data_IF_714553422645
#
_entry.id   IF_714553422645
#
_cell.length_a   1.000
_cell.length_b   1.000
_cell.length_c   1.000
_cell.angle_alpha   90.00
_cell.angle_beta   90.00
_cell.angle_gamma   90.00
#
_symmetry.space_group_name_H-M   'P 1'
#
loop_
_entity.id
_entity.type
_entity.pdbx_description
1 polymer ?
#
# COMPACT_ATOMS: atom_id res chain seq x y z
N UNK A 1 -12.93 -1.06 -6.17
CA UNK A 1 -12.27 -2.58 -5.67
C UNK A 1 -11.77 -2.91 -4.45
N UNK A 2 -12.25 -3.72 -3.51
CA UNK A 2 -11.35 -4.07 -2.20
C UNK A 2 -9.64 -4.18 -2.77
N UNK A 3 -8.89 -3.84 -1.70
CA UNK A 3 -7.56 -3.97 -1.77
C UNK A 3 -7.35 -5.51 -1.69
N UNK A 4 -6.51 -5.64 -2.56
CA UNK A 4 -5.91 -7.35 -2.47
C UNK A 4 -4.66 -7.55 -2.24
N UNK A 5 -4.66 -7.94 -1.25
CA UNK A 5 -3.43 -8.43 -0.61
C UNK A 5 -3.14 -9.32 -1.84
N UNK A 6 -1.33 -9.64 -2.05
CA UNK A 6 -0.98 -10.59 -2.29
C UNK A 6 -0.93 -12.22 -1.14
N UNK A 7 -0.19 -11.93 -0.46
CA UNK A 7 -0.11 -12.88 0.62
C UNK A 7 -1.39 -13.41 2.03
N UNK A 8 -2.41 -12.63 1.11
CA UNK A 8 -3.67 -12.96 2.04
C UNK A 8 -4.60 -14.16 0.40
N UNK A 9 -4.63 -14.95 0.70
CA UNK A 9 -5.70 -16.38 0.12
C UNK A 9 -6.63 -17.21 0.92
N UNK A 10 -7.72 -17.50 0.01
CA UNK A 10 -8.84 -18.12 0.63
C UNK A 10 -8.86 -19.24 1.04
N UNK A 11 -7.51 -19.88 1.92
CA UNK A 11 -7.42 -21.27 2.56
C UNK A 11 -6.99 -20.42 3.62
N UNK A 12 -6.38 -18.73 3.75
CA UNK A 12 -5.94 -18.67 5.19
C UNK A 12 -7.26 -18.22 6.21
N UNK A 13 -7.15 -18.58 7.22
CA UNK A 13 -8.10 -18.75 8.47
C UNK A 13 -8.86 -17.01 8.80
N UNK A 14 -7.62 -16.35 8.25
CA UNK A 14 -7.94 -14.87 8.82
C UNK A 14 -8.45 -13.97 7.29
N UNK A 15 -8.50 -14.94 6.28
CA UNK A 15 -8.81 -14.31 4.84
C UNK A 15 -10.26 -13.40 5.21
N UNK A 16 -11.47 -14.05 5.29
CA UNK A 16 -13.05 -13.74 5.39
C UNK A 16 -12.38 -11.85 6.15
N UNK A 17 -12.10 -12.03 7.37
CA UNK A 17 -12.12 -11.12 8.52
C UNK A 17 -11.07 -9.86 7.68
N UNK A 18 -9.76 -10.15 6.93
CA UNK A 18 -9.15 -9.37 6.23
C UNK A 18 -9.83 -8.63 5.05
N UNK A 19 -10.61 -9.52 4.45
CA UNK A 19 -11.43 -8.85 3.48
C UNK A 19 -12.67 -7.82 3.86
N UNK A 20 -13.62 -8.48 5.14
CA UNK A 20 -14.63 -7.73 5.51
C UNK A 20 -14.17 -6.22 6.22
N UNK A 21 -12.63 -6.42 6.54
CA UNK A 21 -11.99 -4.97 6.95
C UNK A 21 -11.53 -4.27 6.19
N UNK A 22 -10.75 -4.78 5.35
CA UNK A 22 -10.82 -3.76 3.77
C UNK A 22 -12.11 -3.14 3.45
N UNK A 23 -12.88 -3.57 3.66
CA UNK A 23 -14.35 -2.87 3.25
C UNK A 23 -14.67 -1.62 4.55
N UNK A 24 -13.87 -1.89 5.23
CA UNK A 24 -14.73 -0.53 6.76
C UNK A 24 -13.90 0.90 6.67
N UNK A 25 -14.20 1.73 6.47
CA UNK A 25 -13.96 3.22 6.32
C UNK A 25 -13.89 3.43 7.58
N UNK A 26 -12.35 4.28 7.90
CA UNK A 26 -12.45 5.58 9.01
C UNK A 26 -12.83 6.74 8.63
N UNK A 27 -13.07 7.50 7.81
CA UNK A 27 -13.29 8.68 7.03
C UNK A 27 -14.95 8.65 6.40
N UNK A 28 -15.22 9.83 6.34
CA UNK A 28 -16.60 9.96 6.07
C UNK A 28 -16.57 9.66 4.34
N UNK A 29 -14.97 10.34 3.63
CA UNK A 29 -14.66 10.06 2.30
C UNK A 29 -14.46 8.98 1.63
N UNK A 30 -14.50 7.45 2.47
CA UNK A 30 -14.01 6.94 2.23
C UNK A 30 -12.80 6.11 1.34
N UNK A 31 -11.50 7.38 2.29
CA UNK A 31 -10.22 7.04 1.32
C UNK A 31 -9.51 6.19 1.93
N UNK A 32 -9.75 5.92 3.66
CA UNK A 32 -9.14 5.53 4.51
C UNK A 32 -9.43 4.14 4.91
N UNK A 33 -8.88 2.90 5.06
CA UNK A 33 -9.74 1.71 5.46
C UNK A 33 -9.11 1.64 7.06
N UNK A 34 -9.98 0.76 7.29
CA UNK A 34 -9.85 -0.10 9.36
C UNK A 34 -7.98 -0.19 9.50
N UNK A 35 -7.70 -0.86 8.42
CA UNK A 35 -6.34 -1.41 8.45
C UNK A 35 -5.51 -1.11 6.82
N UNK A 36 -4.44 -0.35 7.30
CA UNK A 36 -3.22 0.36 6.45
C UNK A 36 -1.82 -1.02 6.67
N UNK A 37 -1.73 -1.14 5.08
CA UNK A 37 -0.58 -2.20 4.92
C UNK A 37 0.57 -1.51 5.31
N UNK A 38 1.58 -2.22 5.72
CA UNK A 38 3.19 -2.05 6.17
C UNK A 38 3.79 -1.89 4.73
N UNK A 39 4.56 -0.88 4.53
CA UNK A 39 5.31 -0.15 3.45
C UNK A 39 6.95 -0.74 3.61
N UNK A 40 7.17 -1.46 2.02
CA UNK A 40 8.26 -1.98 1.90
C UNK A 40 8.60 -1.87 0.71
N UNK A 41 9.95 -1.36 0.23
CA UNK A 41 10.86 -2.03 -0.81
C UNK A 41 12.12 -2.60 -0.54
N UNK A 42 12.90 -3.20 0.41
CA UNK A 42 13.81 -4.03 0.95
C UNK A 42 13.73 -5.31 0.52
N UNK A 43 14.43 -6.08 -0.59
CA UNK A 43 13.92 -7.68 -0.78
C UNK A 43 15.42 -8.41 -0.32
N UNK A 44 15.52 -9.98 -0.22
CA UNK A 44 16.22 -10.87 0.20
C UNK A 44 17.25 -10.39 -1.54
N UNK A 45 18.97 -10.24 -0.90
CA UNK A 45 19.41 -10.46 -2.47
C UNK A 45 19.05 -11.63 -3.08
N UNK A 46 18.96 -11.21 -4.96
CA UNK A 46 18.24 -11.84 -5.71
C UNK A 46 17.04 -12.42 -5.87
N UNK A 47 16.03 -12.00 -5.19
CA UNK A 47 14.53 -12.22 -4.79
C UNK A 47 14.13 -11.06 -4.93
N UNK A 48 14.28 -9.47 -5.52
CA UNK A 48 13.59 -8.47 -5.84
C UNK A 48 12.52 -8.68 -6.55
N UNK A 49 11.44 -7.82 -6.78
CA UNK A 49 10.59 -7.25 -7.32
C UNK A 49 11.12 -7.41 -8.65
N UNK A 50 9.86 -8.05 -9.51
CA UNK A 50 10.82 -8.18 -11.05
C UNK A 50 9.09 -8.41 -12.05
N UNK A 51 9.02 -7.48 -13.45
CA UNK A 51 7.99 -7.85 -14.18
C UNK A 51 8.85 -8.16 -15.37
N UNK A 52 9.12 -9.40 -15.38
CA UNK A 52 9.02 -10.18 -17.13
C UNK A 52 7.99 -9.80 -18.59
N UNK A 53 8.12 -9.41 -19.25
CA UNK A 53 7.53 -8.98 -20.43
C UNK A 53 7.92 -10.03 -21.69
N UNK A 54 6.81 -10.68 -22.06
CA UNK A 54 6.95 -11.79 -23.54
C UNK A 54 5.87 -11.67 -24.28
N UNK A 55 6.53 -11.42 -25.74
CA UNK A 55 5.25 -11.80 -26.71
C UNK A 55 5.66 -13.43 -27.12
N UNK A 56 4.10 -13.85 -26.81
CA UNK A 56 4.04 -15.50 -26.98
C UNK A 56 4.17 -15.99 -28.94
N UNK A 57 5.27 -17.27 -28.74
CA UNK A 57 4.88 -17.54 -30.06
C UNK A 57 4.27 -18.92 -29.78
N UNK A 58 3.57 -19.41 -30.75
CA UNK A 58 2.58 -20.36 -31.52
C UNK A 58 3.24 -21.44 -30.04
N UNK A 59 2.27 -21.95 -29.75
CA UNK A 59 1.99 -23.17 -29.01
C UNK A 59 3.44 -23.18 -27.52
N UNK A 60 3.86 -21.76 -27.29
CA UNK A 60 4.39 -21.31 -26.42
C UNK A 60 3.48 -22.15 -25.54
N UNK A 61 3.98 -22.60 -23.58
CA UNK A 61 4.15 -23.00 -22.58
C UNK A 61 4.43 -22.51 -21.55
N UNK A 62 6.12 -22.64 -21.62
CA UNK A 62 7.64 -22.37 -21.69
C UNK A 62 7.65 -20.74 -21.39
N UNK A 63 8.11 -20.19 -20.61
CA UNK A 63 9.25 -18.68 -20.06
C UNK A 63 10.31 -18.54 -19.49
N UNK A 64 11.42 -18.16 -20.43
CA UNK A 64 12.72 -18.23 -19.93
C UNK A 64 12.36 -17.23 -19.04
N UNK A 65 12.59 -17.06 -17.57
CA UNK A 65 13.63 -16.22 -16.75
C UNK A 65 14.93 -16.24 -16.02
N UNK A 66 15.70 -15.38 -16.46
CA UNK A 66 17.04 -15.95 -16.50
C UNK A 66 17.78 -15.59 -15.12
N UNK A 67 18.14 -16.54 -14.57
CA UNK A 67 18.62 -16.12 -13.04
C UNK A 67 17.23 -16.64 -11.96
N UNK A 68 16.13 -16.46 -12.71
CA UNK A 68 14.62 -17.20 -11.34
C UNK A 68 15.22 -18.48 -10.93
N UNK A 69 14.79 -18.52 -9.84
CA UNK A 69 15.20 -20.23 -8.87
C UNK A 69 13.50 -19.97 -7.95
N UNK A 70 12.91 -21.06 -7.96
CA UNK A 70 11.59 -20.90 -7.07
C UNK A 70 12.18 -20.65 -5.59
N UNK A 71 11.43 -20.19 -4.97
CA UNK A 71 11.12 -20.24 -3.65
C UNK A 71 9.82 -19.88 -2.77
N UNK A 72 9.34 -21.00 -1.92
CA UNK A 72 8.21 -21.04 -1.15
C UNK A 72 7.46 -19.81 -0.74
N UNK A 73 8.37 -18.75 -0.42
CA UNK A 73 8.00 -17.16 0.32
C UNK A 73 7.70 -16.36 -1.13
N UNK A 74 8.37 -16.73 -2.43
CA UNK A 74 7.78 -15.67 -3.59
C UNK A 74 6.39 -16.26 -4.23
N UNK A 75 5.66 -14.69 -4.31
CA UNK A 75 4.78 -15.47 -4.82
C UNK A 75 4.33 -14.58 -6.56
N UNK A 76 4.09 -15.58 -7.77
CA UNK A 76 4.46 -15.48 -8.79
C UNK A 76 2.90 -15.36 -9.50
N UNK A 77 2.79 -14.17 -10.43
CA UNK A 77 1.31 -13.72 -10.83
C UNK A 77 1.80 -14.15 -12.34
N UNK A 78 1.03 -14.41 -13.11
CA UNK A 78 0.78 -14.44 -14.28
C UNK A 78 -0.10 -13.91 -15.81
N UNK A 79 0.48 -12.76 -16.46
CA UNK A 79 -0.96 -12.35 -16.87
C UNK A 79 -0.82 -12.04 -18.38
N UNK A 80 -1.55 -12.78 -19.09
CA UNK A 80 -1.79 -13.30 -20.25
C UNK A 80 -3.06 -12.27 -20.96
N UNK A 81 -2.48 -11.63 -21.69
CA UNK A 81 -3.58 -10.35 -22.25
C UNK A 81 -4.03 -10.11 -21.28
N UNK A 82 -2.94 -9.81 -19.70
CA UNK A 82 -4.06 -8.81 -18.66
C UNK A 82 -5.17 -9.66 -18.03
N UNK A 83 -5.61 -10.93 -18.33
CA UNK A 83 -5.95 -11.98 -17.58
C UNK A 83 -4.87 -13.10 -16.70
N UNK A 84 -5.23 -12.54 -15.44
CA UNK A 84 -4.41 -13.47 -14.39
C UNK A 84 -4.60 -14.86 -14.59
N UNK A 85 -3.33 -15.23 -14.75
CA UNK A 85 -3.44 -16.65 -14.82
C UNK A 85 -2.42 -17.68 -14.34
N UNK A 86 -2.72 -18.88 -13.49
CA UNK A 86 -2.15 -19.11 -12.52
C UNK A 86 -0.79 -20.18 -13.35
N UNK A 87 0.72 -20.11 -13.15
CA UNK A 87 1.34 -21.06 -13.57
C UNK A 87 1.11 -21.97 -13.11
N UNK A 88 1.16 -23.18 -14.13
CA UNK A 88 1.36 -24.48 -13.73
C UNK A 88 2.50 -25.36 -12.93
N UNK A 89 3.58 -24.78 -12.97
CA UNK A 89 4.64 -25.56 -12.57
C UNK A 89 5.82 -24.31 -12.59
N UNK A 90 6.67 -24.18 -11.46
CA UNK A 90 7.88 -23.22 -11.32
C UNK A 90 9.36 -23.88 -11.82
N UNK A 91 10.00 -23.84 -12.08
CA UNK A 91 11.65 -24.77 -12.45
C UNK A 91 12.26 -23.14 -12.44
N UNK A 92 13.51 -24.07 -12.14
CA UNK A 92 14.87 -22.76 -11.97
C UNK A 92 14.84 -22.53 -13.90
N UNK A 93 15.20 -21.13 -13.66
CA UNK A 93 14.98 -19.96 -14.80
C UNK A 93 13.86 -20.11 -15.80
N UNK A 94 12.59 -20.95 -15.76
CA UNK A 94 11.59 -21.21 -16.01
C UNK A 94 10.26 -21.26 -15.10
N UNK A 95 9.44 -20.73 -16.22
CA UNK A 95 7.97 -20.15 -15.57
C UNK A 95 6.73 -21.20 -16.65
N UNK A 96 6.23 -21.79 -16.21
CA UNK A 96 5.31 -22.95 -16.79
C UNK A 96 3.92 -22.86 -16.87
N UNK A 97 3.09 -22.62 -17.74
CA UNK A 97 1.84 -22.74 -18.22
C UNK A 97 0.57 -23.80 -18.10
N UNK A 98 -0.35 -23.78 -18.13
CA UNK A 98 -0.94 -25.46 -18.01
C UNK A 98 -1.14 -25.85 -19.57
N UNK A 99 -1.26 -24.63 -20.39
CA UNK A 99 -1.73 -24.74 -21.90
C UNK A 99 -1.24 -23.90 -22.86
N UNK A 100 -1.47 -24.15 -24.00
CA UNK A 100 -0.49 -23.30 -25.43
C UNK A 100 -1.26 -22.27 -25.41
N UNK A 101 -0.32 -21.52 -25.86
CA UNK A 101 -0.36 -20.14 -26.44
C UNK A 101 -0.49 -19.80 -27.79
N UNK A 102 -1.55 -19.06 -28.11
CA UNK A 102 -1.47 -18.55 -29.68
C UNK A 102 -0.57 -17.48 -29.79
N UNK A 103 0.27 -17.04 -31.14
CA UNK A 103 1.21 -16.59 -31.35
C UNK A 103 0.36 -14.72 -31.14
N UNK A 104 1.76 -14.09 -30.46
CA UNK A 104 1.81 -12.68 -30.63
C UNK A 104 0.61 -12.24 -29.55
N UNK A 105 0.31 -13.07 -28.66
CA UNK A 105 -0.42 -12.91 -26.92
C UNK A 105 0.82 -12.33 -26.12
N UNK A 106 0.38 -10.60 -25.20
CA UNK A 106 1.21 -10.16 -24.81
C UNK A 106 1.09 -11.07 -23.03
N UNK A 107 2.30 -11.37 -22.82
CA UNK A 107 2.59 -12.10 -21.36
C UNK A 107 3.57 -11.50 -20.08
N UNK A 108 2.68 -11.02 -18.86
CA UNK A 108 3.56 -10.62 -18.01
C UNK A 108 3.68 -11.45 -16.89
N UNK A 109 4.74 -11.09 -16.86
CA UNK A 109 5.33 -12.47 -15.70
C UNK A 109 5.82 -11.23 -14.05
N UNK A 110 5.10 -11.40 -13.41
CA UNK A 110 5.35 -10.93 -12.14
C UNK A 110 5.96 -11.98 -11.01
N UNK A 111 7.56 -11.26 -11.09
CA UNK A 111 7.94 -12.04 -9.45
C UNK A 111 7.86 -11.32 -8.46
N UNK A 112 6.90 -11.61 -7.43
CA UNK A 112 6.67 -10.70 -5.92
C UNK A 112 7.81 -10.10 -5.06
N UNK A 113 9.32 -10.84 -5.28
CA UNK A 113 10.13 -10.72 -4.73
C UNK A 113 9.83 -11.52 -3.02
N UNK A 114 11.13 -11.79 -2.28
CA UNK A 114 11.10 -12.06 -1.19
C UNK A 114 11.41 -10.95 -0.01
N UNK A 115 10.33 -10.25 0.52
CA UNK A 115 10.50 -9.25 1.30
C UNK A 115 11.77 -9.53 2.28
N UNK A 116 12.49 -8.57 2.92
CA UNK A 116 13.58 -8.90 3.86
C UNK A 116 12.76 -8.22 4.73
N UNK A 117 12.73 -9.34 6.13
CA UNK A 117 11.89 -8.95 7.54
C UNK A 117 12.97 -8.28 8.41
N UNK A 118 12.93 -7.52 9.06
CA UNK A 118 13.44 -7.14 10.66
C UNK A 118 13.23 -8.78 11.34
N UNK A 119 13.80 -9.72 12.08
CA UNK A 119 13.45 -10.47 13.10
C UNK A 119 14.35 -9.94 14.17
N UNK A 120 13.42 -9.78 15.31
CA UNK A 120 13.33 -9.25 16.63
C UNK A 120 14.64 -10.23 17.45
N UNK A 121 15.23 -9.74 18.08
CA UNK A 121 15.58 -11.13 19.34
C UNK A 121 14.66 -11.51 20.63
N UNK A 122 13.56 -10.87 20.14
CA UNK A 122 12.61 -10.99 21.49
C UNK A 122 13.33 -10.55 23.13
N UNK A 123 13.75 -9.76 23.37
CA UNK A 123 14.05 -8.74 24.20
C UNK A 123 12.89 -7.81 24.05
N UNK A 124 12.64 -7.05 25.44
CA UNK A 124 11.07 -6.12 25.27
C UNK A 124 11.45 -4.94 24.04
N UNK A 125 13.19 -4.37 24.39
CA UNK A 125 13.23 -3.13 23.35
C UNK A 125 13.12 -3.76 21.64
N UNK A 126 13.36 -5.21 21.55
CA UNK A 126 13.75 -5.47 19.91
C UNK A 126 13.29 -6.78 19.55
N UNK A 127 12.12 -6.92 19.79
CA UNK A 127 10.66 -7.77 19.68
C UNK A 127 9.92 -7.61 18.60
N UNK A 128 10.20 -6.82 17.46
CA UNK A 128 9.18 -6.63 16.62
C UNK A 128 9.82 -7.69 15.37
N UNK A 129 8.82 -8.04 14.79
CA UNK A 129 8.74 -8.48 13.24
C UNK A 129 8.19 -7.70 12.20
N UNK A 130 9.00 -7.16 11.36
CA UNK A 130 8.68 -5.73 10.19
C UNK A 130 8.90 -5.79 8.81
N UNK A 131 8.24 -5.79 7.36
CA UNK A 131 9.02 -6.10 6.70
C UNK A 131 10.00 -4.40 6.66
N UNK A 132 11.29 -4.77 6.15
CA UNK A 132 12.42 -3.89 5.96
C UNK A 132 11.77 -2.35 4.63
N UNK A 133 12.58 -1.19 4.72
CA UNK A 133 12.37 -0.57 4.01
C UNK A 133 14.08 0.08 3.60
N UNK A 134 14.62 0.33 2.17
CA UNK A 134 15.47 0.76 1.47
C UNK A 134 15.94 1.94 1.97
N UNK A 135 17.29 2.65 2.30
CA UNK A 135 17.18 4.02 2.29
C UNK A 135 17.64 4.58 0.64
N UNK A 136 16.63 3.87 -0.07
CA UNK A 136 17.28 4.72 -1.35
C UNK A 136 16.12 5.55 -1.38
N UNK A 137 16.35 6.86 -2.49
CA UNK A 137 15.56 7.60 -2.62
C UNK A 137 13.91 7.21 -3.08
N UNK A 138 13.08 7.26 -2.79
CA UNK A 138 11.67 7.06 -3.25
C UNK A 138 11.53 7.82 -4.56
N UNK A 139 11.08 6.83 -5.58
CA UNK A 139 10.50 7.47 -7.00
C UNK A 139 9.77 6.74 -7.47
N UNK A 140 8.36 7.52 -8.13
CA UNK A 140 7.63 6.77 -8.61
C UNK A 140 7.88 6.03 -10.22
N UNK A 141 7.41 5.23 -10.61
CA UNK A 141 7.68 4.55 -11.81
C UNK A 141 7.45 5.57 -13.15
N UNK A 142 8.01 6.10 -14.02
CA UNK A 142 7.88 6.94 -14.98
C UNK A 142 8.88 6.43 -16.06
N UNK A 143 8.36 7.02 -17.39
CA UNK A 143 9.43 6.91 -18.47
C UNK A 143 8.51 8.44 -19.48
N UNK A 144 9.48 8.80 -20.22
CA UNK A 144 9.45 9.77 -21.07
C UNK A 144 8.67 9.46 -22.28
N UNK A 145 7.77 9.88 -22.19
CA UNK A 145 7.22 9.68 -24.07
C UNK A 145 7.67 10.29 -25.03
N UNK A 146 7.22 9.62 -26.09
CA UNK A 146 7.98 10.04 -27.42
C UNK A 146 8.55 11.33 -27.99
N UNK A 147 6.78 12.40 -27.93
CA UNK A 147 6.21 13.37 -28.33
C UNK A 147 6.86 14.14 -27.28
N UNK A 148 7.46 13.96 -25.54
CA UNK A 148 7.82 14.43 -24.52
C UNK A 148 7.80 15.97 -24.61
N UNK A 149 8.85 16.60 -25.78
CA UNK A 149 8.85 18.09 -25.79
C UNK A 149 8.08 18.73 -25.50
N UNK A 150 6.89 17.86 -27.06
CA UNK A 150 5.79 18.52 -27.56
C UNK A 150 4.67 18.61 -26.94
N UNK A 151 4.54 17.74 -25.39
CA UNK A 151 3.26 17.73 -24.52
C UNK A 151 2.57 18.74 -24.55
N UNK A 152 1.46 18.48 -24.32
CA UNK A 152 0.87 19.98 -23.94
C UNK A 152 -0.49 18.86 -23.03
N UNK A 153 -0.60 19.27 -22.25
CA UNK A 153 -2.14 19.61 -20.92
C UNK A 153 -3.18 20.37 -21.49
N UNK A 154 -4.24 19.88 -21.91
CA UNK A 154 -5.47 20.62 -21.97
C UNK A 154 -6.44 20.09 -21.17
N UNK A 155 -6.95 20.57 -20.29
CA UNK A 155 -8.05 19.86 -19.70
C UNK A 155 -9.24 19.95 -20.35
N UNK A 156 -9.52 20.79 -21.44
CA UNK A 156 -10.49 20.29 -22.38
C UNK A 156 -10.43 18.87 -23.17
N UNK A 157 -8.76 18.89 -23.59
CA UNK A 157 -8.87 17.64 -24.35
C UNK A 157 -8.43 16.27 -23.13
N UNK A 158 -8.43 16.44 -22.00
CA UNK A 158 -8.08 15.66 -20.81
C UNK A 158 -8.29 14.62 -20.64
N UNK A 159 -10.01 14.12 -21.06
CA UNK A 159 -10.78 12.90 -21.47
C UNK A 159 -9.99 11.88 -22.80
N UNK A 160 -9.38 12.82 -23.61
CA UNK A 160 -8.20 12.56 -24.95
C UNK A 160 -7.11 11.24 -24.11
N UNK A 161 -6.93 11.90 -23.43
CA UNK A 161 -5.58 11.32 -22.23
C UNK A 161 -5.84 9.97 -21.58
N UNK A 162 -5.80 8.59 -22.02
CA UNK A 162 -5.64 7.48 -21.58
C UNK A 162 -4.56 6.32 -21.29
N UNK A 163 -4.61 6.05 -20.38
CA UNK A 163 -3.67 4.98 -19.93
C UNK A 163 -4.51 3.65 -20.04
N UNK A 164 -3.57 2.24 -20.31
CA UNK A 164 -4.38 1.00 -20.53
C UNK A 164 -3.07 -0.17 -19.75
N UNK A 165 -3.56 -0.65 -18.77
CA UNK A 165 -2.74 -1.65 -18.57
C UNK A 165 -2.92 -2.91 -18.35
N UNK A 166 -2.62 -3.89 -19.06
CA UNK A 166 -2.56 -5.06 -19.17
C UNK A 166 -5.08 -5.19 -18.51
N UNK A 167 -5.13 -4.66 -20.00
CA UNK A 167 -6.55 -4.79 -20.12
C UNK A 167 -7.46 -3.59 -19.44
N UNK A 168 -6.84 -3.39 -18.63
CA UNK A 168 -7.39 -2.31 -17.66
C UNK A 168 -7.24 -0.64 -17.98
N UNK A 169 -7.91 -0.27 -18.01
CA UNK A 169 -7.80 1.49 -18.14
C UNK A 169 -7.69 1.93 -16.64
N UNK A 170 -6.18 2.24 -17.14
CA UNK A 170 -5.96 3.64 -15.57
C UNK A 170 -6.83 4.51 -15.24
N UNK A 171 -7.12 4.99 -13.86
CA UNK A 171 -7.61 6.20 -13.49
C UNK A 171 -6.43 7.50 -13.92
N UNK A 172 -6.90 8.63 -14.51
CA UNK A 172 -5.97 9.68 -14.66
C UNK A 172 -6.20 10.46 -13.11
N UNK A 173 -5.10 10.86 -12.39
CA UNK A 173 -5.05 11.56 -11.50
C UNK A 173 -4.66 13.27 -11.85
N UNK A 174 -5.20 14.43 -11.74
CA UNK A 174 -4.57 15.43 -12.00
C UNK A 174 -3.65 15.85 -10.76
N UNK A 175 -2.75 15.92 -10.74
CA UNK A 175 -1.13 16.50 -9.79
C UNK A 175 -0.99 17.75 -9.81
N UNK A 176 -1.37 18.73 -8.91
CA UNK A 176 -1.23 20.19 -8.63
C UNK A 176 0.28 20.16 -7.94
N UNK A 177 1.45 20.70 -8.75
CA UNK A 177 2.99 20.93 -8.22
C UNK A 177 2.65 22.33 -7.45
N UNK A 178 3.01 21.99 -6.51
CA UNK A 178 3.03 23.50 -5.52
C UNK A 178 4.66 24.38 -6.09
N UNK A 179 4.25 25.56 -5.97
CA UNK A 179 5.81 26.29 -5.77
C UNK A 179 6.90 25.65 -4.62
N UNK A 180 7.78 25.87 -5.91
CA UNK A 180 9.38 25.06 -4.75
C UNK A 180 8.99 23.21 -4.46
N UNK A 181 7.82 22.42 -4.68
CA UNK A 181 7.67 21.56 -4.51
C UNK A 181 8.55 20.50 -5.41
N UNK A 182 9.16 19.03 -5.23
CA UNK A 182 9.60 18.54 -6.00
C UNK A 182 7.81 17.77 -7.07
N UNK A 183 8.21 17.02 -7.88
CA UNK A 183 7.20 16.46 -8.43
C UNK A 183 6.91 15.15 -7.90
N UNK A 184 7.95 14.63 -8.01
CA UNK A 184 8.02 13.35 -6.50
C UNK A 184 7.39 13.59 -5.22
N UNK A 185 7.59 15.20 -4.88
CA UNK A 185 6.80 15.13 -3.21
C UNK A 185 5.14 15.43 -3.46
N UNK A 186 4.94 16.17 -4.93
CA UNK A 186 3.42 16.16 -5.48
C UNK A 186 2.88 14.96 -5.74
N UNK A 187 3.25 14.17 -6.03
CA UNK A 187 3.18 12.92 -6.51
C UNK A 187 2.79 11.71 -5.55
N UNK A 188 3.86 12.06 -4.35
CA UNK A 188 3.47 11.59 -2.95
C UNK A 188 2.51 11.94 -2.00
N UNK A 189 1.83 13.17 -2.22
CA UNK A 189 0.94 13.86 -1.75
C UNK A 189 0.05 13.75 -2.33
N UNK A 190 -0.40 13.38 -3.40
CA UNK A 190 -1.34 13.06 -4.12
C UNK A 190 -2.37 11.80 -4.80
N UNK A 191 -1.20 10.68 -5.06
CA UNK A 191 -1.39 9.66 -5.33
C UNK A 191 -1.16 8.65 -4.18
N UNK A 192 -0.29 9.41 -2.99
CA UNK A 192 0.06 8.09 -1.90
C UNK A 192 0.13 6.85 -2.72
N UNK A 193 -0.71 5.83 -2.22
CA UNK A 193 -0.31 4.07 -2.47
C UNK A 193 -1.95 4.15 -3.37
N UNK A 194 -2.33 4.64 -3.69
CA UNK A 194 -3.67 4.52 -5.27
C UNK A 194 -2.85 3.50 -6.33
N UNK A 195 -3.50 2.68 -6.36
CA UNK A 195 -3.62 1.56 -7.14
C UNK A 195 -4.23 1.86 -8.32
N UNK A 196 -3.46 1.89 -9.58
CA UNK A 196 -4.11 1.57 -11.01
C UNK A 196 -4.35 3.65 -11.63
N UNK A 197 -4.07 3.85 -11.36
CA UNK A 197 -3.74 5.46 -11.71
C UNK A 197 -2.50 5.83 -12.77
N UNK A 198 -2.56 7.10 -13.48
CA UNK A 198 -1.67 7.34 -13.91
C UNK A 198 -1.79 9.19 -14.00
N UNK A 199 -0.48 9.99 -14.22
CA UNK A 199 -0.84 11.32 -14.66
C UNK A 199 0.41 10.98 -15.70
N UNK A 200 0.08 12.14 -16.48
CA UNK A 200 1.50 12.92 -17.53
C UNK A 200 1.84 14.67 -16.99
N UNK A 201 2.92 14.62 -16.79
CA UNK A 201 3.63 15.88 -16.20
C UNK A 201 4.84 15.83 -17.31
N UNK A 202 5.09 17.54 -17.99
CA UNK A 202 6.39 18.12 -18.74
C UNK A 202 6.51 16.75 -19.38
N UNK A 203 5.77 15.38 -20.34
CA UNK A 203 5.90 14.72 -21.43
C UNK A 203 6.22 13.61 -20.23
N UNK A 204 6.28 13.74 -19.25
CA UNK A 204 6.58 11.98 -18.70
C UNK A 204 5.42 11.45 -18.22
N UNK A 205 5.60 9.91 -18.29
CA UNK A 205 3.99 9.44 -17.96
C UNK A 205 4.84 8.84 -15.82
N UNK A 206 3.84 8.96 -15.62
CA UNK A 206 4.11 8.26 -14.33
C UNK A 206 3.05 7.73 -13.97
N UNK A 207 2.93 6.88 -13.07
CA UNK A 207 2.09 5.48 -12.65
C UNK A 207 2.27 5.25 -11.21
N UNK A 208 1.13 4.74 -10.76
CA UNK A 208 1.23 4.01 -9.28
C UNK A 208 2.16 3.07 -8.99
N UNK A 209 2.97 2.60 -8.06
CA UNK A 209 4.17 1.97 -7.45
C UNK A 209 3.46 0.46 -8.00
N UNK A 210 2.23 -0.10 -7.84
CA UNK A 210 2.15 -1.59 -8.37
C UNK A 210 2.19 -1.56 -10.05
N UNK A 211 2.18 -0.57 -10.86
CA UNK A 211 2.42 -1.03 -12.41
C UNK A 211 4.28 -0.61 -12.68
N UNK A 212 5.02 -0.66 -11.35
CA UNK A 212 6.38 -0.55 -11.81
C UNK A 212 6.60 -1.53 -12.85
N UNK A 213 7.45 -1.31 -13.81
CA UNK A 213 7.84 -2.07 -15.25
C UNK A 213 6.67 -2.99 -16.13
N UNK A 214 5.31 -2.84 -15.33
CA UNK A 214 4.47 -3.34 -16.48
C UNK A 214 4.42 -2.47 -17.91
N UNK A 215 3.82 -3.13 -19.20
CA UNK A 215 3.77 -2.63 -20.19
C UNK A 215 2.30 -1.46 -20.10
N UNK A 216 2.52 0.05 -20.22
CA UNK A 216 1.25 0.78 -20.48
C UNK A 216 0.89 1.44 -21.36
N UNK A 217 -0.24 1.29 -22.41
CA UNK A 217 -0.43 1.67 -23.63
C UNK A 217 -1.41 3.47 -23.44
N UNK A 218 -0.23 4.37 -23.74
CA UNK A 218 -0.57 5.53 -23.67
C UNK A 218 -0.77 6.40 -24.50
N UNK A 219 -2.86 7.19 -24.80
CA UNK A 219 -3.00 8.04 -25.17
C UNK A 219 -2.53 9.46 -25.18
N UNK A 220 -2.07 10.52 -25.53
CA UNK A 220 -1.74 11.61 -25.14
C UNK A 220 -1.66 12.73 -26.16
N UNK A 221 -1.90 13.79 -25.48
CA UNK A 221 -1.93 15.45 -26.46
C UNK A 221 -0.12 16.33 -26.43
N UNK A 222 0.01 16.09 -28.21
CA UNK A 222 1.06 17.04 -27.88
C UNK A 222 1.16 18.03 -29.01
N UNK A 223 1.55 19.38 -29.19
CA UNK A 223 1.53 20.61 -29.87
C UNK A 223 2.24 20.35 -31.18
N UNK A 224 1.44 20.14 -32.30
CA UNK A 224 2.37 19.89 -33.93
C UNK A 224 1.87 21.16 -34.75
N UNK A 225 2.80 21.98 -34.81
CA UNK A 225 2.42 23.68 -34.89
C UNK A 225 1.32 24.41 -34.53
N UNK A 226 0.54 24.86 -34.97
CA UNK A 226 -0.69 25.28 -33.95
C UNK A 226 -1.51 24.71 -34.03
N UNK A 227 -1.93 23.33 -33.88
CA UNK A 227 -2.74 22.25 -33.60
C UNK A 227 -2.26 21.37 -32.71
N UNK A 228 -3.36 21.03 -31.64
CA UNK A 228 -3.35 20.27 -30.56
C UNK A 228 -3.34 18.89 -31.58
N UNK A 229 -2.66 17.48 -31.47
CA UNK A 229 -2.81 16.13 -32.01
C UNK A 229 -3.05 15.62 -30.62
N UNK A 230 -3.64 13.87 -30.97
CA UNK A 230 -3.54 12.97 -29.87
C UNK A 230 -2.70 12.09 -30.57
N UNK A 231 -1.56 11.30 -30.02
CA UNK A 231 -0.67 10.25 -30.16
C UNK A 231 -1.29 9.36 -29.33
N UNK A 232 -1.33 8.21 -30.15
CA UNK A 232 -2.69 6.50 -29.96
C UNK A 232 -1.63 5.66 -29.50
N UNK A 233 -1.85 4.99 -28.63
CA UNK A 233 -1.56 3.91 -28.53
C UNK A 233 0.14 3.32 -28.36
N UNK A 234 1.07 4.35 -27.75
CA UNK A 234 2.32 4.31 -27.86
C UNK A 234 2.69 3.52 -26.39
N UNK A 235 3.00 2.34 -26.58
CA UNK A 235 3.91 1.32 -26.00
C UNK A 235 4.81 1.72 -24.79
N UNK A 236 4.75 2.17 -23.46
CA UNK A 236 6.01 2.58 -22.76
C UNK A 236 5.70 1.56 -21.49
N UNK A 237 7.08 1.43 -20.88
CA UNK A 237 7.39 0.99 -19.31
C UNK A 237 8.09 1.69 -18.54
N UNK A 238 7.38 1.93 -17.72
CA UNK A 238 7.86 3.12 -16.64
C UNK A 238 8.51 1.78 -15.41
N UNK A 239 9.53 2.48 -15.33
CA UNK A 239 9.83 1.80 -14.43
C UNK A 239 11.17 2.92 -13.11
N UNK A 240 10.96 2.30 -12.01
CA UNK A 240 11.42 2.91 -10.56
C UNK A 240 12.52 2.17 -10.29
N UNK A 241 13.69 2.78 -9.84
CA UNK A 241 14.98 1.42 -9.43
C UNK A 241 14.55 1.73 -7.36
N UNK A 242 13.29 2.20 -6.77
CA UNK A 242 13.16 2.12 -5.52
C UNK A 242 11.63 2.72 -5.18
N UNK A 243 10.75 1.17 -5.95
CA UNK A 243 9.56 1.54 -5.79
C UNK A 243 8.65 1.49 -4.39
N UNK A 244 8.24 2.21 -4.11
CA UNK A 244 7.34 1.80 -2.49
C UNK A 244 6.47 0.90 -2.91
N UNK A 245 5.62 -0.19 -2.28
CA UNK A 245 4.78 -1.02 -2.03
C UNK A 245 4.32 -1.28 -0.98
N UNK A 246 2.58 -1.31 -1.00
CA UNK A 246 1.81 -1.56 -0.31
C UNK A 246 0.64 -2.37 -0.40
N UNK A 247 0.99 -3.69 -0.92
CA UNK A 247 0.20 -4.80 -1.22
C UNK A 247 0.48 -6.19 -0.52
N UNK A 248 0.84 -6.21 0.32
CA UNK A 248 0.69 -7.13 1.28
C UNK A 248 0.65 -6.86 2.85
N UNK A 249 -0.32 -8.31 3.30
CA UNK A 249 -0.46 -8.15 4.66
C UNK A 249 0.04 -8.10 5.70
N UNK A 250 1.07 -9.13 5.43
CA UNK A 250 1.76 -9.23 6.24
C UNK A 250 1.64 -9.99 8.15
N UNK A 251 0.79 -11.13 7.87
CA UNK A 251 0.27 -11.89 8.84
C UNK A 251 0.86 -11.92 10.37
N UNK A 252 1.91 -12.31 10.37
CA UNK A 252 3.12 -12.65 11.27
C UNK A 252 3.99 -11.37 11.63
N UNK A 253 3.38 -10.21 11.63
CA UNK A 253 4.11 -9.21 12.11
C UNK A 253 4.31 -9.11 13.84
N UNK A 254 5.17 -8.82 14.55
CA UNK A 254 4.57 -8.40 16.05
C UNK A 254 5.13 -7.16 16.40
N UNK A 255 4.14 -6.04 16.85
CA UNK A 255 3.19 -4.72 16.55
C UNK A 255 4.12 -3.94 18.03
N UNK A 256 4.66 -2.99 17.99
CA UNK A 256 4.39 -2.32 19.45
C UNK A 256 3.46 -1.80 19.67
N UNK A 257 3.55 -1.40 21.47
CA UNK A 257 2.28 -1.31 22.20
C UNK A 257 1.45 0.21 21.33
N UNK A 258 2.24 1.29 21.24
CA UNK A 258 1.93 2.32 20.29
C UNK A 258 1.27 1.68 19.07
N UNK A 259 1.57 0.93 18.59
CA UNK A 259 1.07 0.29 16.93
C UNK A 259 -0.61 -0.14 17.41
N UNK A 260 -0.47 -1.14 18.36
CA UNK A 260 -1.54 -1.85 18.54
C UNK A 260 -2.60 -0.58 19.02
N UNK A 261 -2.46 0.15 19.75
CA UNK A 261 -2.84 1.55 20.32
C UNK A 261 -3.69 2.15 19.02
N UNK A 262 -2.72 2.54 18.52
CA UNK A 262 -3.23 3.38 16.76
C UNK A 262 -3.95 2.27 16.09
N UNK A 263 -4.01 0.93 16.31
CA UNK A 263 -5.03 0.41 15.87
C UNK A 263 -6.68 0.11 16.21
N UNK A 264 -6.45 0.39 17.65
CA UNK A 264 -7.68 0.70 18.74
C UNK A 264 -8.08 1.91 18.28
N UNK A 265 -7.67 3.22 18.10
CA UNK A 265 -8.33 4.10 17.44
C UNK A 265 -8.80 3.96 16.12
N UNK A 266 -8.50 3.68 15.27
CA UNK A 266 -8.84 3.63 14.05
C UNK A 266 -10.26 2.69 14.58
N UNK A 267 -10.27 1.56 15.15
CA UNK A 267 -11.33 0.88 15.40
C UNK A 267 -12.85 2.04 16.58
N UNK A 268 -11.92 2.93 17.51
CA UNK A 268 -13.16 3.78 18.14
C UNK A 268 -13.13 4.82 16.69
N UNK A 269 -12.63 5.30 16.19
CA UNK A 269 -13.26 6.45 15.12
C UNK A 269 -14.29 5.75 13.75
N UNK A 270 -14.01 4.24 13.63
CA UNK A 270 -14.99 3.88 12.49
C UNK A 270 -16.18 3.65 13.64
N UNK A 271 -16.35 3.53 14.52
CA UNK A 271 -17.55 3.12 15.57
C UNK A 271 -18.37 4.05 15.79
N UNK A 272 -17.75 5.58 15.84
CA UNK A 272 -18.35 6.96 16.03
C UNK A 272 -18.33 6.96 14.45
N UNK A 273 -18.00 7.15 13.46
CA UNK A 273 -18.37 7.35 12.36
C UNK A 273 -19.64 6.70 11.59
N UNK A 274 -20.02 5.16 12.44
CA UNK A 274 -21.12 4.62 12.29
C UNK A 274 -22.24 4.78 12.97
N UNK A 275 -22.02 5.17 14.22
CA UNK A 275 -22.85 5.40 15.22
C UNK A 275 -23.16 6.49 15.68
N UNK A 276 -22.72 7.79 14.89
CA UNK A 276 -23.29 9.38 15.64
C UNK A 276 -23.32 9.80 14.05
N UNK A 277 -24.03 10.95 14.25
CA UNK A 277 -23.66 11.51 13.32
C UNK A 277 -23.13 12.85 12.94
N UNK A 278 -22.03 12.49 14.31
CA UNK A 278 -20.71 13.53 14.11
C UNK A 278 -19.79 13.15 13.91
N UNK A 279 -19.30 13.26 12.88
CA UNK A 279 -17.65 12.52 12.58
C UNK A 279 -16.71 12.80 13.93
N UNK A 280 -16.31 11.60 13.76
CA UNK A 280 -14.88 11.48 15.28
C UNK A 280 -13.70 12.62 14.65
N UNK A 281 -13.48 13.75 16.04
CA UNK A 281 -12.43 14.39 15.59
C UNK A 281 -11.28 14.44 16.59
N UNK A 282 -10.11 14.07 16.40
CA UNK A 282 -9.20 13.81 17.33
C UNK A 282 -9.04 14.85 18.25
N UNK A 283 -8.35 15.35 19.36
CA UNK A 283 -7.75 15.91 20.29
C UNK A 283 -6.65 15.76 19.95
N UNK A 284 -6.22 17.31 20.16
CA UNK A 284 -4.74 17.49 19.57
C UNK A 284 -3.56 17.00 20.61
N UNK A 285 -2.65 16.80 20.94
CA UNK A 285 -1.98 16.59 21.64
C UNK A 285 -1.23 17.39 23.00
N UNK A 286 -2.20 18.79 22.95
CA UNK A 286 -1.82 19.64 24.02
C UNK A 286 -3.32 19.58 24.54
N UNK A 287 -4.24 19.13 23.72
CA UNK A 287 -5.54 19.23 24.76
C UNK A 287 -5.68 17.46 25.44
N UNK A 288 -4.72 16.42 25.65
CA UNK A 288 -4.71 15.42 26.30
C UNK A 288 -4.19 15.83 27.96
N UNK A 289 -5.42 15.46 28.70
CA UNK A 289 -5.48 15.95 29.95
C UNK A 289 -4.47 14.65 30.65
N UNK A 290 -4.76 13.60 30.56
CA UNK A 290 -4.08 12.61 31.18
C UNK A 290 -2.06 12.80 31.58
N UNK A 291 -1.76 12.90 32.89
CA UNK A 291 -0.63 12.25 32.75
C UNK A 291 -0.21 11.51 32.46
N UNK A 292 0.96 11.36 31.69
CA UNK A 292 1.72 9.69 31.36
C UNK A 292 3.48 10.48 31.20
N UNK A 293 4.12 9.76 32.26
CA UNK A 293 5.33 9.69 32.51
C UNK A 293 6.18 9.98 30.86
N UNK A 294 6.46 8.83 30.37
CA UNK A 294 6.90 8.93 29.39
C UNK A 294 6.27 9.68 28.08
N UNK A 295 5.30 10.61 28.30
CA UNK A 295 4.75 11.49 27.15
C UNK A 295 5.44 12.04 26.01
N UNK A 296 7.05 12.15 26.59
CA UNK A 296 7.91 12.75 25.88
C UNK A 296 8.58 11.67 25.10
N UNK A 297 8.33 10.34 25.13
CA UNK A 297 8.78 9.28 23.93
C UNK A 297 7.77 9.33 23.00
N UNK A 298 6.02 9.35 23.48
CA UNK A 298 5.27 9.70 22.77
C UNK A 298 5.49 10.86 21.30
N UNK A 299 5.55 12.01 21.85
CA UNK A 299 5.41 12.85 21.17
C UNK A 299 6.40 13.07 19.74
N UNK A 300 6.08 13.68 18.73
CA UNK A 300 7.18 13.17 17.40
C UNK A 300 6.63 12.18 17.05
N UNK A 301 6.32 11.15 17.42
CA UNK A 301 6.05 9.59 16.78
C UNK A 301 4.68 9.33 15.88
N UNK A 302 4.76 9.04 14.74
CA UNK A 302 3.77 9.06 13.79
C UNK A 302 2.32 8.68 14.26
N UNK A 303 2.69 7.99 15.20
CA UNK A 303 1.34 7.49 15.95
C UNK A 303 1.18 8.27 17.39
N UNK A 304 1.79 9.41 17.69
CA UNK A 304 1.13 9.93 18.98
C UNK A 304 0.26 10.59 19.02
N UNK A 305 -0.41 11.13 18.04
CA UNK A 305 -1.51 11.90 18.17
C UNK A 305 -2.80 10.87 18.75
N UNK A 306 -3.25 9.07 18.14
CA UNK A 306 -3.75 8.59 18.03
C UNK A 306 -3.54 7.35 19.19
N UNK A 307 -2.57 7.83 19.62
CA UNK A 307 -2.19 6.76 21.62
C UNK A 307 -2.86 8.02 22.18
N UNK A 308 -2.04 9.52 22.33
CA UNK A 308 -2.61 10.09 23.32
C UNK A 308 -4.54 10.09 23.45
N UNK A 309 -4.64 10.47 21.85
CA UNK A 309 -6.37 10.61 22.41
C UNK A 309 -6.95 9.42 22.82
N UNK A 310 -6.86 8.43 22.97
CA UNK A 310 -7.32 7.11 23.17
C UNK A 310 -6.96 6.94 24.69
N UNK A 311 -5.56 7.02 24.93
CA UNK A 311 -5.35 7.03 25.94
C UNK A 311 -5.94 7.99 27.50
N UNK A 312 -6.59 9.17 26.79
CA UNK A 312 -7.31 9.57 27.55
C UNK A 312 -8.51 9.52 27.61
N UNK A 313 -9.20 8.68 27.18
CA UNK A 313 -10.47 7.98 26.82
C UNK A 313 -10.71 7.42 28.61
N UNK A 314 -12.07 8.15 28.89
CA UNK A 314 -12.72 7.68 30.14
C UNK A 314 -13.73 6.91 29.81
N UNK A 315 -14.28 5.52 31.15
CA UNK A 315 -15.76 5.46 31.13
C UNK A 315 -16.68 6.56 31.93
N UNK A 316 -18.01 5.83 32.34
CA UNK A 316 -18.98 7.32 32.41
C UNK A 316 -18.68 7.25 33.38
N UNK A 317 -17.94 6.58 34.77
CA UNK A 317 -17.17 6.69 36.29
C UNK A 317 -16.21 7.95 36.32
N UNK A 318 -16.00 8.53 35.07
CA UNK A 318 -14.44 9.35 34.60
C UNK A 318 -13.53 8.25 35.19
N UNK A 319 -12.94 7.03 35.37
CA UNK A 319 -12.15 6.29 35.38
C UNK A 319 -11.14 5.94 33.64
N UNK A 320 -10.18 6.75 33.83
CA UNK A 320 -9.42 5.85 32.11
C UNK A 320 -9.81 4.68 31.73
N UNK A 321 -10.04 4.57 30.34
CA UNK A 321 -10.15 3.29 30.18
C UNK A 321 -9.14 2.17 29.61
N UNK A 322 -8.04 2.94 29.32
CA UNK A 322 -6.62 2.24 29.34
C UNK A 322 -5.51 2.12 30.78
N UNK A 323 -5.26 1.09 31.42
CA UNK A 323 -4.18 1.54 32.48
C UNK A 323 -3.32 2.00 31.89
N UNK A 324 -1.91 2.56 33.11
CA UNK A 324 -0.87 2.60 32.59
C UNK A 324 0.05 1.79 33.83
N UNK A 325 1.40 1.65 33.30
CA UNK A 325 2.08 0.95 34.52
C UNK A 325 2.16 1.56 36.40
N UNK A 326 2.35 0.63 37.05
CA UNK A 326 2.59 1.49 38.19
C UNK A 326 3.34 2.64 38.34
N UNK A 327 4.28 2.75 37.77
CA UNK A 327 5.25 4.05 37.53
C UNK A 327 4.41 5.48 36.58
N UNK A 328 3.34 4.44 36.32
CA UNK A 328 2.34 5.69 35.58
C UNK A 328 3.59 6.23 33.67
N UNK A 329 3.91 4.86 33.60
CA UNK A 329 4.43 4.70 32.10
C UNK A 329 3.87 3.96 31.29
N UNK A 330 3.68 4.51 30.01
CA UNK A 330 2.86 3.43 28.89
C UNK A 330 3.72 2.40 27.96
N UNK A 331 5.25 2.89 27.87
CA UNK A 331 6.19 2.41 27.26
C UNK A 331 5.97 2.03 25.47
N UNK A 332 5.41 2.85 25.36
CA UNK A 332 5.05 2.92 23.75
C UNK A 332 5.76 1.74 22.51
N UNK A 333 7.05 1.74 22.65
CA UNK A 333 8.05 0.87 21.75
C UNK A 333 8.14 0.06 22.47
N UNK A 334 7.33 -1.07 23.58
CA UNK A 334 7.59 -2.09 23.79
C UNK A 334 6.80 -3.57 23.03
N UNK A 335 6.24 -4.61 22.72
CA UNK A 335 5.90 -5.17 22.10
C UNK A 335 4.76 -5.46 23.15
N UNK A 336 3.33 -5.30 22.52
CA UNK A 336 2.49 -6.27 23.24
C UNK A 336 2.36 -7.75 23.31
N UNK A 337 2.49 -7.69 24.68
CA UNK A 337 1.94 -9.15 25.31
C UNK A 337 0.80 -9.72 24.97
N UNK A 338 0.38 -11.01 24.90
CA UNK A 338 -0.85 -12.05 24.78
C UNK A 338 -2.00 -10.93 25.91
N UNK A 339 -1.13 -11.16 26.77
CA UNK A 339 -2.25 -10.85 28.24
C UNK A 339 -2.66 -9.07 28.41
N UNK A 340 -1.45 -8.62 27.55
CA UNK A 340 -1.99 -7.40 27.61
C UNK A 340 -2.83 -6.61 26.57
N UNK A 341 -2.95 -7.24 25.00
CA UNK A 341 -3.63 -7.47 23.70
C UNK A 341 -5.02 -7.65 24.21
N UNK A 342 -5.27 -8.71 25.17
CA UNK A 342 -6.61 -9.03 25.63
C UNK A 342 -7.25 -8.40 26.64
N UNK A 343 -6.49 -8.04 27.67
CA UNK A 343 -6.53 -6.75 28.53
C UNK A 343 -7.32 -5.27 27.65
N UNK A 344 -6.41 -4.90 26.98
CA UNK A 344 -6.59 -4.10 26.02
C UNK A 344 -7.80 -3.92 25.39
N UNK A 345 -8.05 -5.04 25.08
CA UNK A 345 -9.48 -5.05 23.60
C UNK A 345 -10.57 -5.44 24.45
N UNK A 346 -10.56 -6.46 26.20
CA UNK A 346 -11.89 -6.07 27.14
C UNK A 346 -12.31 -4.45 27.35
N UNK A 347 -11.11 -4.18 27.68
CA UNK A 347 -11.57 -2.61 27.94
C UNK A 347 -12.18 -1.86 27.27
N UNK A 348 -11.24 -2.10 25.86
CA UNK A 348 -11.97 -1.09 24.64
C UNK A 348 -13.81 -1.45 24.23
N UNK A 349 -13.93 -3.01 24.76
CA UNK A 349 -15.30 -3.59 24.34
C UNK A 349 -16.43 -3.01 25.42
N UNK A 350 -15.82 -2.94 26.50
CA UNK A 350 -16.76 -2.59 28.07
C UNK A 350 -17.05 -0.81 28.03
N UNK A 351 -15.96 -0.13 27.16
CA UNK A 351 -16.05 1.24 26.72
C UNK A 351 -16.97 1.33 25.13
N UNK A 352 -16.82 0.80 24.58
CA UNK A 352 -17.56 0.83 23.44
C UNK A 352 -18.97 0.36 23.92
N UNK A 353 -19.92 -0.90 24.66
CA UNK A 353 -20.53 -0.89 24.57
C UNK A 353 -21.20 0.44 25.85
N UNK A 354 -20.54 0.83 26.63
CA UNK A 354 -21.27 1.96 27.80
C UNK A 354 -21.37 2.82 26.86
N UNK A 355 -20.40 3.26 25.86
CA UNK A 355 -21.13 4.23 25.41
C UNK A 355 -21.92 4.90 24.05
N UNK A 356 -22.06 3.38 23.17
CA UNK A 356 -22.75 3.15 22.13
C UNK A 356 -24.08 2.56 22.47
N UNK A 357 -24.35 1.76 23.37
CA UNK A 357 -25.38 1.13 23.88
C UNK A 357 -26.36 2.05 24.16
#
# INVERSE_FOLDING_TARGET
>A
MPKRWLDVGPKDWFYRAVLETDSMFIDAKKEETLFSGKTYNQFIGGKSRQVHNFTSTEGQTKFEVSGYKPDSREMVFVYIDGVPTLPSKLEDNFIHIGYPLTNGREVSILLSGVVEIHEGDHTLENCQIYPLMSGCSLAYPAKKLEKANNYVFDITYSLNEIAVCMNKKLKRIHVDVNEDESIQDALTRTLGFKRDCFTIINGYLYVSYNLNQFPIYVNYNYQKGAQIKNRQGEKVVPMSSCALYNDRFFPDITIYRGEFFTLLQRLRMNIYNRYTDRGYVNNTIKQTERYIKDKDKIVGKWYAESVLNILDEKFNDGCYVFPLYADDSFQPEVCVTRAEAIVYLHRFTEWALERFR
#
